data_IF_583373517203
#
_entry.id   IF_583373517203
#
_cell.length_a   1.000
_cell.length_b   1.000
_cell.length_c   1.000
_cell.angle_alpha   90.00
_cell.angle_beta   90.00
_cell.angle_gamma   90.00
#
_symmetry.space_group_name_H-M   'P 1'
#
loop_
_entity.id
_entity.type
_entity.pdbx_description
1 polymer ?
#
# COMPACT_ATOMS: atom_id res chain seq x y z
N UNK A 1 9.53 1.07 -14.31
CA UNK A 1 10.31 1.45 -13.54
C UNK A 1 10.93 2.86 -13.25
N UNK A 2 11.42 3.15 -14.58
CA UNK A 2 12.09 4.44 -14.79
C UNK A 2 11.49 5.71 -14.53
N UNK A 3 10.40 5.73 -14.86
CA UNK A 3 9.62 7.00 -14.45
C UNK A 3 9.87 7.72 -13.16
N UNK A 4 9.68 6.15 -12.28
CA UNK A 4 9.20 6.36 -10.66
C UNK A 4 10.69 7.19 -10.26
N UNK A 5 11.98 6.32 -10.92
CA UNK A 5 13.50 6.50 -10.44
C UNK A 5 13.72 7.97 -11.11
N UNK A 6 12.93 8.16 -12.24
CA UNK A 6 13.73 9.74 -12.71
C UNK A 6 12.51 10.61 -11.56
N UNK A 7 11.72 10.65 -11.53
CA UNK A 7 10.78 11.55 -10.55
C UNK A 7 11.28 11.67 -9.13
N UNK A 8 11.51 10.81 -8.45
CA UNK A 8 11.69 10.42 -6.94
C UNK A 8 12.62 11.65 -6.71
N UNK A 9 12.28 12.25 -5.73
CA UNK A 9 12.88 13.42 -5.05
C UNK A 9 12.29 14.83 -5.92
N UNK A 10 11.69 14.55 -7.44
CA UNK A 10 11.70 15.38 -8.11
C UNK A 10 10.16 16.16 -7.89
N UNK A 11 9.42 15.51 -8.32
CA UNK A 11 7.84 15.63 -7.90
C UNK A 11 7.13 14.84 -7.04
N UNK A 12 5.81 15.26 -6.21
CA UNK A 12 5.54 14.19 -5.71
C UNK A 12 4.63 13.02 -6.52
N UNK A 13 4.89 12.22 -5.56
CA UNK A 13 4.37 10.83 -6.83
C UNK A 13 3.28 9.83 -5.97
N UNK A 14 1.88 9.86 -6.67
CA UNK A 14 0.86 9.03 -5.76
C UNK A 14 0.63 7.79 -6.44
N UNK A 15 0.99 6.54 -6.37
CA UNK A 15 0.90 4.74 -6.94
C UNK A 15 -0.29 4.57 -6.37
N UNK A 16 -1.15 4.49 -7.48
CA UNK A 16 -2.53 3.57 -7.07
C UNK A 16 -2.57 2.02 -7.26
N UNK A 17 -3.01 0.77 -6.67
CA UNK A 17 -3.28 -0.53 -7.64
C UNK A 17 -1.98 -0.67 -7.73
N UNK A 18 -1.33 -1.35 -8.99
CA UNK A 18 0.14 -1.50 -9.94
C UNK A 18 0.82 -0.40 -9.57
N UNK A 19 0.76 0.82 -9.03
CA UNK A 19 1.38 1.95 -9.15
C UNK A 19 1.83 2.00 -7.51
N UNK A 20 1.15 2.01 -6.70
CA UNK A 20 1.47 1.43 -5.35
C UNK A 20 2.54 0.41 -5.07
N UNK A 21 2.48 -0.56 -6.02
CA UNK A 21 2.94 -1.93 -6.03
C UNK A 21 4.38 -1.67 -6.53
N UNK A 22 4.94 -0.77 -7.88
CA UNK A 22 6.23 -0.71 -8.46
C UNK A 22 6.45 0.66 -7.72
N UNK A 23 5.77 1.14 -6.67
CA UNK A 23 6.94 2.14 -5.59
C UNK A 23 7.56 1.20 -4.56
N UNK A 24 6.55 0.56 -4.53
CA UNK A 24 7.55 -0.76 -3.41
C UNK A 24 8.80 -1.66 -3.54
N UNK A 25 8.42 -1.90 -5.25
CA UNK A 25 9.75 -2.60 -5.85
C UNK A 25 10.97 -1.82 -6.15
N UNK A 26 10.57 -0.41 -6.62
CA UNK A 26 11.65 0.80 -6.91
C UNK A 26 12.90 0.62 -5.79
N UNK A 27 11.96 0.82 -4.30
CA UNK A 27 13.27 1.20 -3.62
C UNK A 27 13.45 0.12 -3.24
N UNK A 28 12.85 -1.78 -3.36
CA UNK A 28 13.45 -2.83 -2.54
C UNK A 28 12.61 -3.87 -2.28
N UNK A 29 10.98 -3.42 -1.70
CA UNK A 29 10.16 -4.34 -1.15
C UNK A 29 9.44 -4.83 -2.26
N UNK A 30 9.38 -6.74 -1.63
CA UNK A 30 8.86 -7.50 -2.05
C UNK A 30 7.49 -7.53 -2.72
N UNK A 31 6.86 -7.87 -3.80
CA UNK A 31 5.88 -7.20 -3.93
C UNK A 31 5.19 -9.17 -3.93
N UNK A 32 4.33 -9.52 -3.16
CA UNK A 32 3.95 -11.05 -2.89
C UNK A 32 2.67 -11.35 -3.25
N UNK A 33 2.38 -12.13 -3.55
CA UNK A 33 0.83 -12.86 -3.35
C UNK A 33 0.17 -12.92 -2.13
N UNK A 34 -0.97 -12.14 -2.46
CA UNK A 34 -1.75 -12.14 -1.30
C UNK A 34 -2.20 -13.52 -0.44
N UNK A 35 -2.57 -14.19 0.61
CA UNK A 35 -2.48 -15.09 1.20
C UNK A 35 -4.27 -15.31 0.70
N UNK A 36 -5.15 -14.70 0.40
CA UNK A 36 -6.40 -14.46 0.05
C UNK A 36 -6.57 -13.63 -1.17
N UNK A 37 -7.41 -14.09 -2.16
CA UNK A 37 -7.67 -13.24 -3.29
C UNK A 37 -9.39 -12.61 -2.77
N UNK A 38 -8.87 -11.71 -2.78
CA UNK A 38 -9.98 -10.24 -2.36
C UNK A 38 -10.80 -9.86 -3.84
N UNK A 39 -11.65 -9.83 -4.07
CA UNK A 39 -12.26 -9.42 -5.36
C UNK A 39 -13.64 -8.64 -4.99
N UNK A 40 -13.87 -7.22 -5.03
CA UNK A 40 -15.15 -6.49 -4.87
C UNK A 40 -15.92 -6.62 -3.35
N UNK A 41 -14.85 -6.64 -2.61
CA UNK A 41 -15.08 -6.48 -0.94
C UNK A 41 -15.06 -5.21 -0.56
N UNK A 42 -15.87 -4.71 0.50
CA UNK A 42 -14.93 -3.56 1.33
C UNK A 42 -14.37 -4.21 2.66
N UNK A 43 -13.24 -3.21 2.93
CA UNK A 43 -12.14 -3.82 3.68
C UNK A 43 -12.39 -2.28 4.51
N UNK A 44 -11.80 -2.61 6.01
CA UNK A 44 -12.13 -1.85 6.79
C UNK A 44 -10.05 -1.26 6.87
N UNK A 45 -9.86 -0.06 6.23
CA UNK A 45 -8.38 0.26 6.32
C UNK A 45 -7.85 1.22 7.96
N UNK A 46 -7.16 0.73 8.76
CA UNK A 46 -7.09 1.51 9.91
C UNK A 46 -5.36 2.22 8.76
N UNK A 47 -5.48 3.23 9.67
CA UNK A 47 -4.08 4.74 9.55
C UNK A 47 -3.73 5.01 10.34
N UNK A 48 -2.71 5.85 10.13
CA UNK A 48 -2.20 6.76 11.60
C UNK A 48 -2.56 8.20 11.03
N UNK A 49 -2.93 8.52 10.06
CA UNK A 49 -3.23 9.97 9.43
C UNK A 49 -2.31 10.40 9.19
N UNK A 50 -1.37 10.04 8.42
CA UNK A 50 -0.44 10.49 8.42
C UNK A 50 -0.02 10.69 6.36
N UNK A 51 0.30 11.95 5.60
CA UNK A 51 0.39 11.90 4.14
C UNK A 51 -1.28 11.75 3.55
N UNK A 52 -1.52 11.16 2.27
CA UNK A 52 -2.61 11.12 2.07
C UNK A 52 -4.13 10.93 2.73
N UNK A 53 -3.40 10.17 3.94
CA UNK A 53 -4.42 9.76 4.48
C UNK A 53 -5.06 11.08 6.03
N UNK A 54 -4.47 12.12 5.92
CA UNK A 54 -4.62 12.89 6.69
C UNK A 54 -6.74 13.69 6.88
N UNK A 55 -6.83 13.53 8.00
CA UNK A 55 -8.46 14.43 8.01
C UNK A 55 -9.39 13.60 7.38
N UNK A 56 -9.14 12.29 7.23
CA UNK A 56 -9.92 10.73 6.81
C UNK A 56 -10.20 10.49 8.08
N UNK A 57 -11.36 9.71 8.24
CA UNK A 57 -11.97 8.75 9.28
C UNK A 57 -10.96 7.29 9.25
N UNK A 58 -10.84 7.31 10.66
CA UNK A 58 -10.21 6.19 11.58
C UNK A 58 -10.86 5.16 11.69
N UNK A 59 -11.38 3.83 11.72
CA UNK A 59 -10.89 3.22 9.87
C UNK A 59 -11.46 3.84 8.57
N UNK A 60 -11.04 3.76 7.09
CA UNK A 60 -11.96 4.24 6.51
C UNK A 60 -12.34 2.78 5.77
N UNK A 61 -13.42 3.14 5.28
CA UNK A 61 -13.91 2.02 4.31
C UNK A 61 -13.76 2.45 2.90
N UNK A 62 -12.78 1.22 2.58
CA UNK A 62 -12.50 1.01 0.80
C UNK A 62 -13.01 -0.25 0.38
N UNK A 63 -12.91 -0.14 -1.11
CA UNK A 63 -13.19 -1.31 -1.88
C UNK A 63 -12.45 -2.03 -2.56
N UNK A 64 -11.65 -3.29 -1.96
CA UNK A 64 -9.96 -3.75 -2.28
C UNK A 64 -10.12 -4.55 -3.20
N UNK A 65 -9.64 -4.85 -4.70
CA UNK A 65 -8.96 -5.01 -5.74
C UNK A 65 -7.84 -5.74 -6.09
N UNK A 66 -7.54 -6.97 -4.86
CA UNK A 66 -5.71 -6.77 -4.82
C UNK A 66 -5.41 -8.88 -4.76
N UNK A 67 -4.86 -9.40 -5.81
CA UNK A 67 -4.30 -10.70 -5.64
C UNK A 67 -2.49 -10.07 -5.17
N UNK A 68 -1.85 -9.07 -5.08
CA UNK A 68 -0.57 -9.10 -4.83
C UNK A 68 -0.23 -7.73 -3.73
N UNK A 69 0.86 -8.10 -2.95
CA UNK A 69 0.57 -6.74 -1.80
C UNK A 69 2.02 -6.78 -2.06
N UNK A 70 2.35 -5.46 -1.29
CA UNK A 70 3.96 -5.25 -0.63
C UNK A 70 3.61 -5.98 0.46
N UNK A 71 4.68 -6.80 0.88
CA UNK A 71 5.79 -7.48 1.63
C UNK A 71 5.97 -6.90 2.79
N UNK A 72 5.78 -6.27 4.28
CA UNK A 72 5.91 -5.86 5.04
C UNK A 72 7.21 -6.00 6.01
N UNK A 73 7.40 -7.25 5.70
CA UNK A 73 8.95 -8.02 6.23
C UNK A 73 10.00 -7.86 5.41
N UNK A 74 9.95 -7.46 4.41
CA UNK A 74 10.86 -6.64 3.26
C UNK A 74 10.59 -5.44 2.90
N UNK A 75 9.84 -4.49 3.71
CA UNK A 75 10.31 -3.16 3.34
C UNK A 75 11.47 -2.56 3.68
N UNK A 76 12.20 -1.92 3.25
CA UNK A 76 13.36 -0.80 3.16
C UNK A 76 12.72 0.25 4.17
N UNK A 77 14.13 0.05 4.95
CA UNK A 77 13.58 1.49 5.91
C UNK A 77 13.83 2.83 5.64
N UNK A 78 13.65 3.22 4.17
CA UNK A 78 13.29 3.88 3.34
C UNK A 78 12.40 4.22 3.01
N UNK A 79 11.04 3.50 3.51
CA UNK A 79 9.50 3.18 3.53
C UNK A 79 9.09 3.33 4.66
N UNK A 80 8.01 3.69 5.09
CA UNK A 80 6.99 3.83 5.89
C UNK A 80 5.64 3.59 5.93
N UNK A 81 5.24 2.23 6.46
CA UNK A 81 3.80 2.15 6.84
C UNK A 81 2.59 3.01 7.23
N UNK A 82 2.04 3.52 6.43
CA UNK A 82 0.80 4.28 6.97
C UNK A 82 -0.08 4.09 7.17
N UNK A 83 -0.47 2.78 6.37
CA UNK A 83 -2.01 2.30 6.52
C UNK A 83 -2.05 0.64 6.73
N UNK A 84 -2.76 0.12 7.25
CA UNK A 84 -3.11 -1.24 6.91
C UNK A 84 -4.53 -1.59 7.10
N UNK A 85 -4.84 -3.13 6.84
CA UNK A 85 -5.62 -3.61 7.10
C UNK A 85 -6.24 -4.28 8.74
N UNK A 86 -7.46 -3.86 9.40
CA UNK A 86 -7.70 -4.38 11.08
C UNK A 86 -7.48 -5.97 11.54
N UNK A 87 -7.85 -6.40 12.54
CA UNK A 87 -7.75 -7.35 12.46
C UNK A 87 -9.00 -8.04 12.49
N UNK A 88 -8.86 -9.33 11.53
CA UNK A 88 -10.00 -9.58 10.75
C UNK A 88 -10.02 -10.10 9.42
N UNK A 89 -9.25 -9.19 8.68
CA UNK A 89 -8.94 -9.22 7.57
C UNK A 89 -7.77 -9.97 7.26
N UNK A 90 -8.11 -11.00 6.76
CA UNK A 90 -6.68 -12.36 6.25
C UNK A 90 -5.52 -12.06 5.89
N UNK A 91 -5.91 -10.29 5.34
CA UNK A 91 -4.65 -10.45 4.40
C UNK A 91 -3.64 -8.84 4.64
N UNK A 92 -2.50 -9.27 5.39
CA UNK A 92 -2.02 -8.23 6.20
C UNK A 92 -2.08 -7.41 4.81
N UNK A 93 -1.92 -5.95 4.88
CA UNK A 93 -1.81 -4.94 4.03
C UNK A 93 -0.04 -4.58 4.54
#
# INVERSE_FOLDING_TARGET
MAAIEHFAGKLPILGVCLGHQAIGQVYGGKVVRAPQVMHGKTSVVLHDSQGVFEGLDNPVEVTRYHSLVVDKETLPDCLEITAWTGEGDVTPA
#
